data_IF_696980579179
#
_entry.id   IF_696980579179
#
_cell.length_a   1.000
_cell.length_b   1.000
_cell.length_c   1.000
_cell.angle_alpha   90.00
_cell.angle_beta   90.00
_cell.angle_gamma   90.00
#
_symmetry.space_group_name_H-M   'P 1'
#
loop_
_entity.id
_entity.type
_entity.pdbx_description
1 polymer ?
#
# COMPACT_ATOMS: atom_id res chain seq x y z
N UNK A 1 9.25 -23.23 12.38
CA UNK A 1 7.99 -23.09 12.54
C UNK A 1 7.33 -22.14 11.76
N UNK A 2 7.48 -22.30 10.08
CA UNK A 2 6.89 -21.92 9.29
C UNK A 2 5.71 -21.60 9.67
N UNK A 3 5.71 -20.60 9.91
CA UNK A 3 4.00 -19.64 10.74
C UNK A 3 2.93 -19.77 9.62
N UNK A 4 2.01 -19.86 10.23
CA UNK A 4 0.44 -19.92 9.74
C UNK A 4 0.66 -18.57 9.20
N UNK A 5 0.08 -18.02 8.01
CA UNK A 5 -0.65 -16.78 7.77
C UNK A 5 -1.85 -16.92 7.59
N UNK A 6 -2.69 -16.57 8.96
CA UNK A 6 -4.11 -16.77 9.10
C UNK A 6 -5.12 -15.86 7.62
N UNK A 7 -4.32 -14.41 7.07
CA UNK A 7 -5.08 -13.97 5.93
C UNK A 7 -5.04 -14.80 4.79
N UNK A 8 -3.88 -15.41 4.67
CA UNK A 8 -3.84 -16.31 3.11
C UNK A 8 -4.87 -17.90 3.26
N UNK A 9 -5.30 -17.75 4.46
CA UNK A 9 -6.08 -18.99 4.78
C UNK A 9 -7.54 -18.77 4.63
N UNK A 10 -8.58 -19.67 3.64
CA UNK A 10 -9.90 -19.48 3.43
C UNK A 10 -10.34 -19.08 4.74
N UNK A 11 -11.31 -18.55 4.85
CA UNK A 11 -12.48 -18.05 6.21
C UNK A 11 -13.12 -16.88 5.20
N UNK A 12 -13.70 -16.38 6.50
CA UNK A 12 -15.02 -15.31 6.49
C UNK A 12 -14.62 -13.74 7.15
N UNK A 13 -15.25 -12.63 7.21
CA UNK A 13 -15.18 -11.35 7.74
C UNK A 13 -16.21 -11.49 8.86
N UNK A 14 -15.72 -11.81 9.74
CA UNK A 14 -16.74 -11.30 11.26
C UNK A 14 -16.76 -10.29 11.29
N UNK A 15 -17.84 -9.38 12.19
CA UNK A 15 -17.97 -8.12 12.47
C UNK A 15 -18.63 -7.69 13.75
N UNK A 16 -18.09 -7.82 15.00
CA UNK A 16 -18.23 -7.84 15.89
C UNK A 16 -17.04 -7.10 16.98
N UNK A 17 -17.07 -6.25 17.15
CA UNK A 17 -17.44 -4.69 17.22
C UNK A 17 -16.87 -4.24 15.74
N UNK A 18 -15.45 -4.91 15.25
CA UNK A 18 -15.06 -4.69 13.79
C UNK A 18 -14.90 -5.64 12.98
N UNK A 19 -14.30 -5.60 11.84
CA UNK A 19 -13.80 -6.36 10.63
C UNK A 19 -12.84 -6.97 11.16
N UNK A 20 -12.51 -8.31 11.00
CA UNK A 20 -11.95 -9.37 11.98
C UNK A 20 -12.23 -10.53 11.12
N UNK A 21 -10.81 -11.12 10.56
CA UNK A 21 -10.69 -12.17 9.79
C UNK A 21 -10.98 -13.43 10.67
N UNK A 22 -11.92 -14.52 10.51
CA UNK A 22 -12.50 -15.93 10.91
C UNK A 22 -11.46 -16.66 9.94
N UNK A 23 -10.25 -17.46 10.08
CA UNK A 23 -10.01 -18.55 9.34
C UNK A 23 -10.95 -19.55 9.59
N UNK A 24 -10.93 -20.89 8.86
CA UNK A 24 -11.60 -21.77 8.76
C UNK A 24 -10.70 -23.09 9.94
N UNK A 25 -9.16 -22.71 9.70
CA UNK A 25 -8.63 -23.17 10.27
C UNK A 25 -8.28 -22.78 11.65
N UNK A 26 -8.61 -23.46 12.92
CA UNK A 26 -8.48 -22.63 14.12
C UNK A 26 -7.29 -22.77 14.80
N UNK A 27 -6.20 -23.38 14.56
CA UNK A 27 -4.83 -23.35 14.41
C UNK A 27 -3.96 -22.15 14.10
N UNK A 28 -4.68 -21.49 13.15
CA UNK A 28 -4.20 -20.78 12.55
C UNK A 28 -5.03 -18.94 12.88
N UNK A 29 -5.11 -18.89 14.01
CA UNK A 29 -5.95 -17.57 14.63
C UNK A 29 -4.97 -16.33 13.83
N UNK A 30 -5.68 -15.29 13.14
CA UNK A 30 -5.26 -13.65 13.35
C UNK A 30 -4.83 -13.05 14.72
N UNK A 31 -3.34 -12.51 14.65
CA UNK A 31 -2.91 -11.67 15.53
C UNK A 31 -3.72 -10.42 16.01
N UNK A 32 -3.85 -10.03 17.09
CA UNK A 32 -4.68 -9.22 17.19
C UNK A 32 -3.88 -7.59 17.41
N UNK A 33 -2.73 -7.58 16.65
CA UNK A 33 -1.65 -6.45 17.34
C UNK A 33 -2.59 -5.12 16.71
N UNK A 34 -3.58 -4.89 15.98
CA UNK A 34 -3.56 -3.37 15.95
C UNK A 34 -4.24 -3.29 16.74
N UNK A 35 -5.19 -3.96 17.55
CA UNK A 35 -6.61 -3.97 18.55
C UNK A 35 -5.61 -2.87 19.82
N UNK A 36 -4.70 -3.98 19.73
CA UNK A 36 -3.94 -3.66 21.18
C UNK A 36 -3.04 -2.80 21.04
N UNK A 37 -2.77 -2.27 20.02
CA UNK A 37 -1.89 -0.58 19.65
C UNK A 37 -3.15 0.05 19.59
N UNK A 38 -4.19 0.17 19.18
CA UNK A 38 -5.45 0.82 19.57
C UNK A 38 -5.43 0.95 21.49
N UNK A 39 -5.66 -0.01 21.80
CA UNK A 39 -5.67 0.20 23.36
C UNK A 39 -4.81 0.58 23.88
N UNK A 40 -3.23 0.73 23.61
CA UNK A 40 -1.91 0.81 24.29
C UNK A 40 -1.35 2.84 24.20
N UNK A 41 -2.33 3.19 23.25
CA UNK A 41 -2.38 4.58 22.76
C UNK A 41 -3.75 5.86 23.81
N UNK A 42 -3.51 6.38 24.40
CA UNK A 42 -4.28 7.16 24.85
C UNK A 42 -4.99 7.92 23.78
N UNK A 43 -4.21 8.76 22.96
CA UNK A 43 -4.88 9.14 22.41
C UNK A 43 -5.95 8.71 21.16
N UNK A 44 -5.93 7.48 20.72
CA UNK A 44 -6.99 6.36 20.30
C UNK A 44 -8.34 6.55 20.79
N UNK A 45 -8.24 6.99 22.29
CA UNK A 45 -9.47 6.69 23.20
C UNK A 45 -10.75 7.50 23.26
N UNK A 46 -10.33 9.48 21.89
CA UNK A 46 -11.04 10.02 21.56
C UNK A 46 -11.34 9.83 20.02
N UNK A 47 -11.47 8.76 19.39
CA UNK A 47 -11.44 8.71 17.99
C UNK A 47 -12.28 8.32 17.37
N UNK A 48 -12.62 8.27 15.83
CA UNK A 48 -13.66 7.34 15.15
C UNK A 48 -13.75 5.48 15.60
N UNK A 49 -12.35 5.51 16.34
CA UNK A 49 -12.53 4.01 17.00
C UNK A 49 -12.52 3.43 18.27
N UNK A 50 -12.58 4.63 19.10
CA UNK A 50 -12.78 4.80 20.31
C UNK A 50 -13.31 3.75 21.05
N UNK A 51 -14.85 2.94 20.23
CA UNK A 51 -15.12 1.95 20.90
C UNK A 51 -14.45 0.60 20.59
N UNK A 52 -13.38 0.66 19.60
CA UNK A 52 -12.80 -0.76 18.98
C UNK A 52 -11.41 -1.17 20.11
N UNK A 53 -10.93 -0.37 21.02
CA UNK A 53 -10.36 -0.24 22.16
C UNK A 53 -10.50 -1.85 22.65
N UNK A 54 -9.57 -2.74 23.01
CA UNK A 54 -9.86 -3.79 23.93
C UNK A 54 -10.09 -3.11 25.16
N UNK A 55 -10.89 -3.74 26.24
CA UNK A 55 -11.03 -2.85 27.73
C UNK A 55 -9.85 -3.59 28.30
N UNK A 56 -8.70 -3.97 28.33
CA UNK A 56 -7.33 -4.06 28.52
C UNK A 56 -6.77 -5.02 27.67
N UNK A 57 -5.48 -4.89 27.80
CA UNK A 57 -3.79 -5.38 26.78
C UNK A 57 -3.48 -6.27 28.22
N UNK A 58 -3.59 -7.43 27.91
CA UNK A 58 -3.24 -9.02 29.20
C UNK A 58 -1.29 -8.48 28.80
N UNK A 59 -0.65 -8.35 29.97
CA UNK A 59 0.86 -8.23 30.05
C UNK A 59 1.56 -8.79 28.88
N UNK A 60 1.59 -9.66 28.95
CA UNK A 60 1.73 -10.70 27.47
C UNK A 60 2.31 -10.08 25.98
N UNK A 61 0.39 -10.12 25.78
CA UNK A 61 0.27 -8.91 24.70
C UNK A 61 0.70 -7.84 24.48
N UNK A 62 0.91 -6.69 25.40
CA UNK A 62 1.60 -5.86 25.63
C UNK A 62 3.50 -5.98 25.25
N UNK A 63 3.71 -7.09 25.78
CA UNK A 63 4.99 -7.32 25.51
C UNK A 63 5.41 -7.50 23.73
N UNK A 64 4.68 -8.40 23.57
CA UNK A 64 4.68 -9.07 22.25
C UNK A 64 4.28 -7.41 21.15
N UNK A 65 3.19 -6.82 21.64
CA UNK A 65 3.33 -5.64 20.30
C UNK A 65 4.57 -4.59 20.73
N UNK A 66 5.04 -4.06 21.59
CA UNK A 66 6.50 -3.50 22.00
C UNK A 66 7.50 -4.35 21.13
N UNK A 67 8.18 -5.90 21.01
CA UNK A 67 8.80 -6.10 19.91
C UNK A 67 8.33 -6.31 18.72
N UNK A 68 7.23 -6.29 18.47
CA UNK A 68 6.99 -6.46 16.69
C UNK A 68 6.93 -4.42 16.55
N UNK A 69 6.47 -3.80 17.22
CA UNK A 69 6.39 -2.01 16.73
C UNK A 69 7.70 -1.36 17.08
N UNK A 70 8.29 -1.65 18.42
CA UNK A 70 9.34 -0.74 18.66
C UNK A 70 10.35 -0.55 18.06
N UNK A 71 10.77 1.01 17.37
CA UNK A 71 11.94 1.53 16.37
C UNK A 71 11.71 0.48 15.03
N UNK A 72 10.56 0.58 14.77
CA UNK A 72 10.43 0.29 13.35
C UNK A 72 9.81 1.27 12.63
N UNK A 73 10.26 0.94 10.79
CA UNK A 73 9.81 1.20 9.74
C UNK A 73 9.46 0.73 9.47
N UNK A 74 7.80 0.88 8.87
CA UNK A 74 7.56 -0.10 7.34
C UNK A 74 6.68 1.17 6.55
N UNK A 75 7.40 0.46 5.66
CA UNK A 75 6.88 1.62 3.91
C UNK A 75 6.09 1.22 2.99
N UNK A 76 4.57 1.49 2.89
CA UNK A 76 3.63 0.86 2.18
C UNK A 76 4.43 1.67 0.79
N UNK A 77 4.39 0.88 -0.62
CA UNK A 77 5.19 1.13 -2.10
C UNK A 77 3.78 1.20 -2.89
N UNK A 78 2.96 2.17 -3.37
CA UNK A 78 2.18 1.78 -4.31
C UNK A 78 1.22 3.18 -4.66
N UNK A 79 -0.02 3.53 -4.26
CA UNK A 79 -0.65 4.49 -5.11
C UNK A 79 -1.25 4.93 -4.46
N UNK A 80 -2.60 5.72 -4.60
CA UNK A 80 -3.44 6.02 -3.73
C UNK A 80 -4.60 5.45 -2.48
N UNK A 81 -4.47 4.18 -2.52
CA UNK A 81 -4.73 3.48 -1.35
C UNK A 81 -3.95 3.27 -0.54
N UNK A 82 -2.78 2.95 -0.67
CA UNK A 82 -1.47 2.88 0.75
C UNK A 82 -1.37 4.14 1.28
N UNK A 83 -2.10 5.48 0.55
CA UNK A 83 -1.75 7.03 0.88
C UNK A 83 -3.04 6.57 1.99
N UNK A 84 -3.84 6.16 1.79
CA UNK A 84 -5.31 6.28 2.34
C UNK A 84 -4.84 5.89 3.41
N UNK A 85 -4.35 4.44 3.27
CA UNK A 85 -4.32 3.30 4.54
C UNK A 85 -3.15 4.02 5.51
N UNK A 86 -2.29 4.74 5.39
CA UNK A 86 -1.41 5.94 6.21
C UNK A 86 -1.92 6.64 7.10
N UNK A 87 -3.18 7.72 6.63
CA UNK A 87 -3.82 9.00 6.68
C UNK A 87 -4.74 7.93 7.78
N UNK A 88 -5.81 6.95 7.31
CA UNK A 88 -6.51 6.33 8.35
C UNK A 88 -6.22 5.69 9.69
N UNK A 89 -4.77 5.13 9.80
CA UNK A 89 -3.89 4.73 10.47
C UNK A 89 -4.22 5.80 11.38
N UNK A 90 -3.39 7.46 11.28
CA UNK A 90 -3.19 7.97 11.76
C UNK A 90 -4.35 8.71 12.56
N UNK A 91 -5.33 8.79 11.65
CA UNK A 91 -7.12 8.72 12.22
C UNK A 91 -7.32 8.09 13.05
N UNK A 92 -7.13 6.89 12.58
CA UNK A 92 -7.26 5.60 13.68
C UNK A 92 -6.82 5.60 15.06
N UNK A 93 -5.25 6.31 15.01
CA UNK A 93 -4.64 6.03 16.59
C UNK A 93 -4.61 7.52 17.28
N UNK A 94 -5.86 8.33 16.93
CA UNK A 94 -5.77 10.11 17.02
C UNK A 94 -4.49 11.03 16.89
N UNK A 95 -3.64 10.68 15.86
CA UNK A 95 -2.37 11.19 14.81
C UNK A 95 -2.87 11.96 14.06
N UNK A 96 -2.46 12.90 13.88
CA UNK A 96 -2.46 13.22 12.06
C UNK A 96 -0.90 13.13 11.15
N UNK A 97 -1.61 12.58 10.05
CA UNK A 97 -0.35 12.30 8.96
C UNK A 97 -0.11 13.43 8.17
N UNK A 98 1.24 13.00 8.00
CA UNK A 98 2.00 14.14 7.80
C UNK A 98 2.38 13.81 5.90
N UNK A 99 2.22 14.89 5.22
CA UNK A 99 2.18 14.86 3.77
C UNK A 99 3.88 15.32 3.69
N UNK A 100 4.53 14.43 2.69
CA UNK A 100 5.88 14.97 2.21
C UNK A 100 6.05 16.00 0.96
N UNK A 101 5.73 16.79 0.63
CA UNK A 101 6.15 17.46 -0.26
C UNK A 101 7.48 18.34 -0.84
N UNK A 102 7.59 19.17 -1.80
CA UNK A 102 8.86 19.52 -1.74
C UNK A 102 9.38 20.29 -0.78
N UNK A 103 8.27 21.16 -0.30
CA UNK A 103 9.13 22.13 1.43
C UNK A 103 8.89 21.27 2.62
N UNK A 104 9.05 20.07 2.39
CA UNK A 104 9.04 19.31 3.18
C UNK A 104 10.63 18.61 3.70
N UNK A 105 11.27 18.52 4.94
CA UNK A 105 12.49 18.32 5.22
C UNK A 105 13.00 16.91 4.10
N UNK A 106 11.72 15.97 4.28
CA UNK A 106 12.20 14.99 3.85
C UNK A 106 11.82 14.74 2.05
N UNK A 107 11.50 15.64 1.80
CA UNK A 107 10.85 16.10 -0.03
C UNK A 107 11.94 16.36 -0.99
N UNK A 108 12.78 16.98 -0.61
CA UNK A 108 13.78 17.29 -1.58
C UNK A 108 14.60 16.41 -2.74
N UNK A 109 14.02 15.31 -2.47
CA UNK A 109 14.49 14.53 -3.74
C UNK A 109 13.45 14.96 -4.86
N UNK A 110 12.27 15.71 -4.63
CA UNK A 110 11.12 16.24 -5.50
C UNK A 110 12.48 17.43 -6.36
N UNK A 111 13.04 17.83 -5.56
CA UNK A 111 13.46 19.33 -6.42
C UNK A 111 14.24 18.89 -6.92
N UNK A 112 15.32 17.76 -6.93
CA UNK A 112 16.35 17.05 -8.32
C UNK A 112 16.17 16.51 -8.98
N UNK A 113 14.54 16.04 -9.34
CA UNK A 113 14.53 15.75 -10.65
C UNK A 113 14.42 16.57 -11.56
N UNK A 114 14.78 16.26 -13.03
CA UNK A 114 15.33 17.05 -14.09
C UNK A 114 13.58 17.12 -14.91
N UNK A 115 12.86 18.34 -14.69
CA UNK A 115 11.72 18.52 -14.95
C UNK A 115 11.23 19.66 -15.19
N UNK A 116 10.50 20.54 -16.62
CA UNK A 116 10.21 21.34 -17.03
C UNK A 116 9.07 22.31 -15.99
N UNK A 117 8.65 21.08 -15.19
CA UNK A 117 7.34 21.09 -14.12
C UNK A 117 7.82 21.32 -12.72
N UNK A 118 7.62 22.37 -11.85
CA UNK A 118 7.63 22.69 -10.77
C UNK A 118 7.01 21.69 -9.58
N UNK A 119 7.68 21.00 -8.72
CA UNK A 119 7.21 20.36 -7.48
C UNK A 119 6.01 20.67 -7.18
N UNK A 120 6.08 21.96 -6.97
CA UNK A 120 4.62 22.45 -6.16
C UNK A 120 4.25 21.45 -5.19
N UNK A 121 3.09 21.31 -4.78
CA UNK A 121 2.31 20.53 -3.86
C UNK A 121 2.17 19.36 -4.71
N UNK A 122 3.24 18.84 -5.39
CA UNK A 122 3.30 16.94 -5.64
C UNK A 122 3.95 16.35 -4.71
N UNK A 123 3.41 14.96 -3.91
CA UNK A 123 3.32 14.23 -2.84
C UNK A 123 4.56 13.48 -3.37
N UNK A 124 5.87 12.72 -2.44
CA UNK A 124 6.17 12.03 -2.34
C UNK A 124 5.67 10.89 -1.59
N UNK A 125 5.32 10.90 -0.60
CA UNK A 125 5.03 10.19 0.87
C UNK A 125 3.84 10.93 2.01
N UNK A 126 3.27 10.01 2.57
CA UNK A 126 2.85 10.58 3.33
C UNK A 126 3.22 9.79 4.29
N UNK A 127 3.60 10.31 5.98
CA UNK A 127 4.02 10.05 6.78
C UNK A 127 2.96 9.77 8.29
N UNK A 128 2.69 8.39 8.70
CA UNK A 128 2.71 8.74 10.54
C UNK A 128 3.51 8.00 11.34
N UNK A 129 3.76 8.89 12.31
CA UNK A 129 4.57 8.65 13.20
C UNK A 129 4.64 8.50 15.07
N UNK A 130 4.86 7.40 15.56
CA UNK A 130 3.84 6.84 16.74
C UNK A 130 4.85 6.83 18.10
N UNK A 131 5.09 8.14 18.02
CA UNK A 131 5.93 8.56 18.98
C UNK A 131 6.72 7.48 20.42
N UNK A 132 5.43 7.10 21.15
CA UNK A 132 5.35 5.60 22.17
C UNK A 132 6.22 4.69 21.77
N UNK A 133 6.49 4.55 20.76
CA UNK A 133 7.27 3.48 19.86
C UNK A 133 8.12 3.49 19.25
N UNK A 134 8.82 4.98 19.14
CA UNK A 134 9.67 5.67 17.94
C UNK A 134 9.68 4.71 16.61
N UNK A 135 7.79 4.49 16.24
CA UNK A 135 7.63 3.48 14.99
C UNK A 135 7.24 4.52 13.81
N UNK A 136 8.03 4.39 12.48
CA UNK A 136 7.24 5.46 11.06
C UNK A 136 6.40 4.07 10.31
N UNK A 137 5.33 4.93 10.01
CA UNK A 137 4.31 4.05 9.21
C UNK A 137 4.15 5.11 7.52
N UNK A 138 5.09 4.84 6.36
CA UNK A 138 5.08 5.96 5.59
C UNK A 138 4.72 4.93 4.19
N UNK A 139 4.31 5.76 3.66
CA UNK A 139 3.85 5.82 1.87
C UNK A 139 4.86 5.97 0.96
N UNK A 140 5.34 5.46 -0.36
CA UNK A 140 5.86 6.29 -1.31
C UNK A 140 5.31 5.96 -2.53
N UNK A 141 4.73 6.67 -3.62
CA UNK A 141 3.93 6.89 -4.43
C UNK A 141 4.24 6.75 -5.87
N UNK A 142 3.77 5.86 -6.75
CA UNK A 142 4.84 4.73 -8.10
C UNK A 142 3.32 5.29 -9.30
N UNK A 143 3.64 5.19 -10.32
CA UNK A 143 2.92 5.14 -11.52
C UNK A 143 2.45 3.47 -12.10
N UNK A 144 2.81 2.50 -11.24
CA UNK A 144 2.05 1.29 -11.74
C UNK A 144 3.23 0.88 -12.70
N UNK A 145 3.25 -0.17 -13.69
CA UNK A 145 4.26 -0.60 -14.08
C UNK A 145 4.62 0.19 -15.46
N UNK A 146 3.99 0.67 -15.77
CA UNK A 146 4.27 2.07 -17.36
C UNK A 146 5.14 2.09 -17.70
N UNK A 147 5.88 2.62 -18.60
CA UNK A 147 6.68 2.61 -19.41
C UNK A 147 7.13 3.43 -20.87
N UNK A 148 5.76 3.38 -21.71
CA UNK A 148 5.23 4.38 -22.54
C UNK A 148 5.20 5.79 -22.51
N UNK A 149 5.47 6.36 -21.48
CA UNK A 149 5.35 7.83 -21.07
C UNK A 149 3.69 8.48 -20.91
N UNK A 150 2.84 7.32 -21.01
CA UNK A 150 1.15 7.93 -21.28
C UNK A 150 0.97 9.36 -19.75
N UNK A 151 1.85 9.18 -19.17
CA UNK A 151 1.72 9.81 -17.53
C UNK A 151 2.09 11.27 -18.04
N UNK A 152 3.53 11.51 -18.84
CA UNK A 152 3.91 12.78 -19.10
C UNK A 152 3.00 13.97 -19.72
N UNK A 153 1.69 13.61 -20.25
CA UNK A 153 1.10 13.86 -20.99
C UNK A 153 0.09 14.89 -19.81
N UNK A 154 -0.23 14.34 -18.81
CA UNK A 154 -0.89 14.86 -18.31
C UNK A 154 -0.29 15.81 -17.20
N UNK A 155 -1.56 17.18 -17.42
CA UNK A 155 -1.01 18.36 -16.43
C UNK A 155 -0.49 18.21 -15.17
N UNK A 156 -1.22 17.15 -14.45
CA UNK A 156 -1.06 17.02 -12.66
C UNK A 156 0.44 16.12 -13.07
N UNK A 157 1.24 15.61 -13.70
CA UNK A 157 2.02 14.56 -13.34
C UNK A 157 3.18 14.97 -13.11
N UNK A 158 3.96 14.28 -12.05
CA UNK A 158 5.29 14.90 -11.82
C UNK A 158 6.37 13.85 -12.18
N UNK A 159 7.61 13.55 -12.66
CA UNK A 159 8.68 12.92 -13.09
C UNK A 159 9.09 12.26 -11.69
N UNK A 160 9.88 11.34 -11.99
CA UNK A 160 9.78 10.54 -13.11
C UNK A 160 8.81 8.98 -13.01
N UNK A 161 8.19 8.53 -14.55
CA UNK A 161 7.29 8.36 -14.79
C UNK A 161 7.32 6.10 -14.18
N UNK A 162 8.70 6.17 -14.94
CA UNK A 162 9.48 4.40 -14.63
C UNK A 162 9.42 4.20 -13.05
N UNK A 163 8.80 3.57 -12.74
CA UNK A 163 9.38 2.56 -11.16
C UNK A 163 10.42 2.83 -10.56
N UNK A 164 11.50 1.97 -11.57
CA UNK A 164 13.02 2.18 -11.46
C UNK A 164 13.53 2.99 -11.17
N UNK A 165 13.15 4.23 -11.90
CA UNK A 165 13.81 5.70 -12.25
C UNK A 165 13.18 6.23 -10.48
N UNK A 166 12.26 6.53 -10.14
CA UNK A 166 11.27 6.60 -9.28
C UNK A 166 11.82 5.94 -8.16
N UNK A 167 12.62 5.06 -7.84
CA UNK A 167 13.12 4.09 -6.66
C UNK A 167 14.40 4.63 -6.70
N UNK A 168 14.92 4.89 -7.62
CA UNK A 168 16.37 5.29 -7.41
C UNK A 168 16.85 7.10 -7.23
N UNK A 169 15.74 7.67 -7.82
CA UNK A 169 15.78 9.29 -8.04
C UNK A 169 15.18 9.99 -6.83
N UNK A 170 13.74 9.29 -6.33
CA UNK A 170 12.93 9.55 -5.52
C UNK A 170 13.08 8.27 -3.65
N UNK A 171 12.64 7.41 -4.11
CA UNK A 171 12.57 6.63 -3.30
C UNK A 171 14.27 6.48 -2.28
N UNK A 172 15.15 6.53 -2.76
CA UNK A 172 16.32 6.41 -2.56
C UNK A 172 17.02 7.51 -1.67
N UNK A 173 16.91 9.02 -1.77
CA UNK A 173 16.90 9.96 -1.14
C UNK A 173 16.10 9.88 -0.34
N UNK A 174 14.89 9.92 -0.17
CA UNK A 174 13.39 9.82 0.86
C UNK A 174 14.06 8.98 1.79
N UNK A 175 14.38 7.70 2.05
CA UNK A 175 15.42 6.93 2.41
C UNK A 175 16.67 7.61 3.45
N UNK A 176 17.37 8.30 2.86
CA UNK A 176 18.35 8.66 3.21
C UNK A 176 18.22 10.05 4.06
N UNK A 177 17.14 10.83 3.78
CA UNK A 177 16.78 12.18 4.15
C UNK A 177 16.26 11.59 5.76
N UNK A 178 15.50 10.38 5.84
CA UNK A 178 14.90 9.60 7.06
C UNK A 178 15.93 8.85 7.51
N UNK A 179 17.34 8.68 7.04
CA UNK A 179 18.13 8.16 8.26
C UNK A 179 19.68 9.39 8.89
N UNK A 180 18.81 10.66 8.14
CA UNK A 180 19.95 11.82 8.63
C UNK A 180 19.44 12.27 9.63
N UNK A 181 20.51 12.26 10.75
CA UNK A 181 20.75 12.82 12.17
C UNK A 181 20.01 14.10 12.44
N UNK A 182 19.56 14.65 11.28
CA UNK A 182 18.57 15.67 11.74
C UNK A 182 18.06 16.45 13.01
N UNK A 183 18.44 17.27 14.00
CA UNK A 183 17.68 17.24 15.01
C UNK A 183 16.70 18.46 14.84
N UNK A 184 15.49 17.82 14.76
CA UNK A 184 14.29 18.99 14.92
C UNK A 184 13.20 18.13 15.28
N UNK A 185 12.52 19.08 16.70
CA UNK A 185 11.38 18.46 17.36
C UNK A 185 9.85 18.18 16.73
N UNK A 186 9.81 18.82 15.01
CA UNK A 186 8.95 18.35 14.11
C UNK A 186 9.17 17.09 13.58
N UNK A 187 10.07 16.63 13.67
CA UNK A 187 10.91 15.76 12.83
C UNK A 187 10.90 14.45 13.60
N UNK A 188 10.46 12.93 13.12
CA UNK A 188 10.68 11.51 13.60
C UNK A 188 12.64 12.02 14.09
N UNK A 189 12.40 10.70 14.94
CA UNK A 189 13.93 10.65 15.06
C UNK A 189 14.74 9.85 13.93
N UNK A 190 15.96 9.84 13.41
CA UNK A 190 16.62 8.90 12.40
C UNK A 190 16.21 7.22 12.35
N UNK A 191 15.86 7.31 11.34
CA UNK A 191 15.52 5.80 11.13
C UNK A 191 17.01 5.15 10.71
N UNK A 192 17.38 3.65 10.99
CA UNK A 192 18.22 3.01 10.82
C UNK A 192 18.30 2.04 9.40
N UNK A 193 16.65 2.07 8.91
CA UNK A 193 16.31 1.27 7.85
C UNK A 193 15.22 1.13 7.51
N UNK A 194 14.29 0.14 6.38
CA UNK A 194 13.07 -0.63 6.32
C UNK A 194 12.67 -1.45 7.24
N UNK A 195 12.01 -1.62 7.88
CA UNK A 195 11.74 -3.11 8.60
C UNK A 195 10.63 -4.20 7.74
N UNK A 196 10.15 -3.48 7.26
CA UNK A 196 8.81 -3.85 6.43
C UNK A 196 8.52 -3.44 4.72
N UNK A 197 8.28 -3.38 3.84
CA UNK A 197 8.06 -3.03 2.90
C UNK A 197 6.82 -3.93 2.49
N UNK A 198 5.67 -2.34 1.95
CA UNK A 198 4.25 -3.21 1.60
C UNK A 198 4.60 -2.85 0.32
N UNK A 199 4.51 -3.68 -1.45
CA UNK A 199 4.06 -3.13 -2.26
C UNK A 199 3.19 -3.73 -3.08
N UNK A 200 2.15 -2.83 -3.97
CA UNK A 200 1.01 -2.81 -4.70
C UNK A 200 1.25 -2.36 -5.89
N UNK A 201 0.66 -2.93 -7.12
CA UNK A 201 0.36 -1.92 -8.14
C UNK A 201 -1.07 -2.31 -9.12
N UNK A 202 -1.87 -1.46 -9.37
CA UNK A 202 -2.69 -2.06 -10.42
C UNK A 202 -3.64 -0.94 -10.25
N UNK A 203 -4.10 0.05 -9.69
CA UNK A 203 -4.91 1.40 -10.44
C UNK A 203 -4.40 1.82 -11.33
N UNK A 204 -3.32 2.55 -11.18
CA UNK A 204 -2.59 3.09 -12.64
C UNK A 204 -2.45 2.20 -13.64
N UNK A 205 -1.87 0.95 -13.70
CA UNK A 205 -2.03 0.03 -14.64
C UNK A 205 -3.62 0.39 -15.07
N UNK A 206 -4.71 -0.32 -14.59
CA UNK A 206 -5.99 -0.37 -14.89
C UNK A 206 -6.11 1.25 -15.70
N UNK A 207 -5.72 2.06 -14.91
CA UNK A 207 -6.18 3.54 -15.44
C UNK A 207 -5.64 3.81 -16.58
N UNK A 208 -4.46 3.74 -17.12
CA UNK A 208 -3.53 3.37 -18.36
C UNK A 208 -4.11 2.50 -19.50
N UNK A 209 -4.80 1.28 -19.14
CA UNK A 209 -5.56 0.44 -20.04
C UNK A 209 -6.89 0.89 -20.30
N UNK A 210 -7.52 1.41 -19.64
CA UNK A 210 -8.77 2.28 -19.47
C UNK A 210 -8.72 3.11 -20.29
N UNK A 211 -7.29 3.87 -20.39
CA UNK A 211 -7.62 5.35 -21.41
C UNK A 211 -7.35 4.59 -23.38
N UNK A 212 -6.03 3.64 -22.96
CA UNK A 212 -5.72 2.93 -23.77
C UNK A 212 -7.14 2.20 -24.74
N UNK A 213 -7.61 1.75 -24.14
CA UNK A 213 -8.73 0.77 -24.88
C UNK A 213 -10.02 1.89 -25.33
N UNK A 214 -9.75 3.28 -24.79
CA UNK A 214 -10.77 4.64 -25.14
C UNK A 214 -10.05 4.83 -26.80
N UNK A 215 -9.14 5.10 -26.69
CA UNK A 215 -8.22 5.53 -27.85
C UNK A 215 -8.51 4.50 -29.20
N UNK A 216 -8.79 3.07 -28.46
CA UNK A 216 -8.56 2.21 -29.63
C UNK A 216 -10.49 2.40 -30.19
N UNK A 217 -11.53 2.51 -29.15
CA UNK A 217 -12.60 2.17 -29.62
C UNK A 217 -13.26 1.16 -28.77
N UNK A 218 -12.09 0.41 -28.20
CA UNK A 218 -12.89 -1.06 -27.33
C UNK A 218 -13.12 -0.64 -25.89
N UNK A 219 -14.26 -1.10 -24.99
CA UNK A 219 -14.86 -0.94 -23.84
C UNK A 219 -13.54 -1.33 -22.93
N UNK A 220 -13.49 -0.09 -21.96
CA UNK A 220 -12.65 -0.60 -20.66
C UNK A 220 -12.80 -1.17 -20.07
N UNK A 221 -14.69 -2.12 -19.65
CA UNK A 221 -14.58 -3.47 -18.44
C UNK A 221 -15.09 -4.70 -19.43
N UNK A 222 -14.31 -4.63 -20.35
CA UNK A 222 -13.47 -6.36 -21.07
C UNK A 222 -12.40 -6.72 -20.21
N UNK A 223 -12.45 -7.74 -20.74
CA UNK A 223 -11.31 -8.97 -19.96
C UNK A 223 -9.82 -8.15 -20.33
N UNK A 224 -8.79 -8.06 -19.34
CA UNK A 224 -7.50 -7.86 -19.75
C UNK A 224 -7.03 -8.76 -20.73
N UNK A 225 -6.28 -8.29 -21.61
CA UNK A 225 -5.43 -9.13 -22.95
C UNK A 225 -4.89 -10.26 -22.32
N UNK A 226 -4.13 -10.68 -22.73
CA UNK A 226 -3.00 -12.23 -22.37
C UNK A 226 -2.06 -11.26 -22.57
N UNK A 227 -1.51 -10.76 -23.55
CA UNK A 227 -0.22 -9.36 -23.48
C UNK A 227 0.02 -8.87 -22.61
N UNK A 228 -1.45 -7.75 -22.04
CA UNK A 228 -1.07 -6.98 -21.05
C UNK A 228 -0.93 -7.97 -19.48
N UNK A 229 -1.17 -9.24 -19.40
CA UNK A 229 -1.11 -9.57 -18.36
C UNK A 229 0.01 -9.93 -18.28
N UNK A 230 0.98 -10.91 -19.06
CA UNK A 230 2.18 -11.12 -19.02
C UNK A 230 3.23 -9.65 -18.93
N UNK A 231 2.79 -8.90 -19.38
CA UNK A 231 3.65 -7.85 -19.62
C UNK A 231 3.42 -6.66 -17.69
N UNK A 232 2.40 -7.00 -17.08
CA UNK A 232 2.24 -7.03 -16.02
C UNK A 232 3.21 -7.66 -14.73
N UNK A 233 3.03 -8.90 -15.43
CA UNK A 233 3.53 -10.38 -14.33
C UNK A 233 5.16 -10.16 -14.48
N UNK A 234 5.91 -9.63 -15.69
CA UNK A 234 7.46 -9.85 -16.45
C UNK A 234 7.69 -7.88 -15.41
N UNK A 235 7.01 -7.14 -15.81
CA UNK A 235 7.40 -5.57 -15.52
C UNK A 235 7.08 -5.65 -13.27
N UNK A 236 6.05 -6.58 -13.12
CA UNK A 236 6.39 -6.59 -11.79
C UNK A 236 7.48 -7.43 -11.01
N UNK A 237 7.95 -8.43 -11.32
CA UNK A 237 9.34 -8.48 -10.82
C UNK A 237 10.50 -7.90 -10.97
N UNK A 238 10.90 -6.52 -11.98
CA UNK A 238 11.43 -5.63 -12.23
C UNK A 238 11.28 -5.05 -10.94
N UNK A 239 10.30 -4.08 -10.90
CA UNK A 239 9.93 -2.99 -10.06
C UNK A 239 10.35 -3.79 -8.46
N UNK A 240 9.89 -5.18 -7.88
CA UNK A 240 9.98 -5.59 -6.89
C UNK A 240 11.58 -5.96 -6.68
N UNK A 241 12.74 -6.35 -7.75
CA UNK A 241 13.75 -6.34 -7.56
C UNK A 241 14.58 -4.51 -7.35
N UNK A 242 14.07 -3.91 -8.09
CA UNK A 242 13.89 -2.37 -7.80
C UNK A 242 13.80 -2.23 -6.44
N UNK A 243 13.12 -1.95 -6.07
CA UNK A 243 12.59 -2.16 -4.55
C UNK A 243 13.12 -2.34 -3.53
N UNK A 244 13.45 -4.00 -3.63
CA UNK A 244 14.54 -4.81 -2.81
C UNK A 244 16.32 -4.07 -2.76
N UNK A 245 16.39 -3.49 -3.92
CA UNK A 245 17.87 -2.95 -3.98
C UNK A 245 18.02 -1.61 -3.22
N UNK A 246 16.97 -1.20 -3.02
CA UNK A 246 16.80 -0.08 -1.94
C UNK A 246 16.50 -0.39 -0.15
N UNK A 247 15.23 -0.96 -0.26
CA UNK A 247 14.71 -1.38 1.22
C UNK A 247 15.61 -2.99 1.67
N UNK A 248 16.97 -3.43 0.79
CA UNK A 248 18.08 -4.35 1.86
C UNK A 248 17.22 -5.43 2.17
N UNK A 249 17.25 -5.63 3.37
CA UNK A 249 16.92 -7.10 3.94
C UNK A 249 16.09 -7.13 4.62
N UNK A 250 15.00 -5.83 4.49
CA UNK A 250 13.96 -6.02 5.05
C UNK A 250 13.15 -6.84 4.50
N UNK A 251 11.99 -7.45 5.37
CA UNK A 251 11.02 -7.95 4.41
C UNK A 251 10.22 -7.50 3.47
N UNK A 252 9.51 -7.85 2.42
CA UNK A 252 8.81 -7.19 1.13
C UNK A 252 7.31 -8.01 1.40
N UNK A 253 6.50 -7.79 1.65
CA UNK A 253 5.13 -7.82 1.48
C UNK A 253 4.29 -7.53 0.02
N UNK A 254 3.57 -8.53 -0.55
CA UNK A 254 3.03 -7.75 -1.72
C UNK A 254 1.12 -7.76 -1.29
N UNK A 255 0.59 -6.41 -1.37
CA UNK A 255 -0.74 -6.69 -1.10
C UNK A 255 -1.63 -6.55 -2.25
N UNK A 256 -2.45 -7.05 -2.19
CA UNK A 256 -3.91 -7.48 -3.27
C UNK A 256 -4.35 -5.81 -3.77
N UNK A 257 -4.82 -6.01 -5.15
CA UNK A 257 -5.38 -5.16 -5.59
C UNK A 257 -7.35 -4.71 -5.31
N UNK A 258 -7.40 -3.58 -4.51
CA UNK A 258 -8.68 -3.99 -3.48
C UNK A 258 -9.42 -3.99 -5.03
N UNK A 259 -11.17 -4.87 -4.51
CA UNK A 259 -11.97 -4.80 -5.50
C UNK A 259 -12.81 -3.12 -5.50
N UNK A 260 -13.67 -2.47 -6.66
CA UNK A 260 -14.30 -1.79 -6.52
C UNK A 260 -15.53 -1.18 -5.81
N UNK A 261 -15.67 -0.46 -5.12
CA UNK A 261 -16.67 -0.54 -4.06
C UNK A 261 -18.46 -0.45 -5.09
N UNK A 262 -19.55 -0.78 -5.02
CA UNK A 262 -20.68 -0.77 -6.01
C UNK A 262 -20.69 0.44 -6.33
N UNK A 263 -20.81 0.91 -7.34
CA UNK A 263 -21.12 2.94 -7.19
C UNK A 263 -19.84 3.78 -7.69
N UNK A 264 -18.36 2.92 -6.82
CA UNK A 264 -17.74 3.90 -6.86
C UNK A 264 -16.51 3.81 -8.06
N UNK A 265 -16.80 4.36 -9.03
CA UNK A 265 -16.48 4.35 -10.60
C UNK A 265 -15.09 5.47 -10.12
N UNK A 266 -13.85 4.92 -9.80
CA UNK A 266 -12.90 5.44 -9.30
C UNK A 266 -12.95 6.00 -10.79
N UNK A 267 -12.16 7.68 -11.10
CA UNK A 267 -11.96 8.07 -12.02
C UNK A 267 -10.84 8.40 -11.99
N UNK A 268 -10.02 8.24 -13.53
CA UNK A 268 -8.46 8.26 -14.37
C UNK A 268 -8.14 9.81 -13.35
N UNK A 269 -9.04 10.76 -13.53
CA UNK A 269 -9.13 12.12 -12.31
C UNK A 269 -8.87 12.17 -11.09
N UNK A 270 -9.53 11.26 -10.66
CA UNK A 270 -9.58 11.15 -8.87
C UNK A 270 -7.66 10.75 -8.83
N UNK A 271 -7.42 9.72 -9.54
CA UNK A 271 -6.01 8.81 -9.38
C UNK A 271 -4.85 10.23 -9.81
N UNK A 272 -5.30 11.33 -10.55
CA UNK A 272 -4.35 12.30 -11.31
C UNK A 272 -4.59 13.26 -9.57
N UNK A 273 -6.08 12.92 -9.48
CA UNK A 273 -5.59 14.15 -8.47
C UNK A 273 -4.98 13.64 -6.83
N UNK A 274 -4.59 12.33 -6.86
CA UNK A 274 -4.47 11.61 -5.48
C UNK A 274 -2.65 11.80 -5.07
N UNK A 275 -2.08 12.20 -6.63
CA UNK A 275 -0.36 12.74 -6.36
C UNK A 275 -0.10 14.36 -6.16
N UNK A 276 -1.31 15.06 -5.49
CA UNK A 276 -1.11 16.06 -5.07
C UNK A 276 -2.02 16.69 -3.73
N UNK A 277 -0.99 17.22 -3.03
CA UNK A 277 -1.28 17.35 -1.30
C UNK A 277 -3.06 18.39 -1.31
N UNK A 278 -3.15 18.95 -2.50
CA UNK A 278 -4.32 20.36 -1.99
C UNK A 278 -5.53 20.16 -3.59
N UNK A 279 -5.48 19.44 -3.64
CA UNK A 279 -5.60 19.98 -5.34
C UNK A 279 -7.21 19.10 -5.07
N UNK A 280 -7.91 19.80 -5.20
CA UNK A 280 -9.76 19.42 -5.83
C UNK A 280 -9.77 19.79 -6.85
N UNK A 281 -10.49 18.51 -7.58
CA UNK A 281 -10.77 18.45 -8.60
C UNK A 281 -12.22 19.58 -9.39
N UNK A 282 -12.09 20.59 -10.20
CA UNK A 282 -13.05 21.23 -10.51
C UNK A 282 -13.84 21.28 -12.28
N UNK A 283 -13.66 20.34 -12.92
CA UNK A 283 -14.10 19.65 -14.79
C UNK A 283 -14.39 18.46 -14.55
N UNK A 284 -15.61 18.45 -15.59
CA UNK A 284 -16.26 16.67 -15.89
C UNK A 284 -15.45 16.23 -16.75
N UNK A 285 -14.54 16.53 -17.58
CA UNK A 285 -13.82 16.08 -18.88
C UNK A 285 -13.04 14.27 -18.45
N UNK A 286 -13.25 14.09 -16.93
CA UNK A 286 -12.46 12.70 -16.99
C UNK A 286 -12.99 11.67 -16.09
N UNK A 287 -14.50 11.92 -15.70
CA UNK A 287 -14.89 10.96 -14.94
C UNK A 287 -15.15 9.20 -15.50
N UNK A 288 -14.62 8.84 -16.32
CA UNK A 288 -14.62 7.69 -17.04
C UNK A 288 -13.98 6.60 -16.05
N UNK A 289 -14.82 5.15 -15.66
CA UNK A 289 -14.29 3.84 -14.66
C UNK A 289 -13.43 3.51 -15.44
N UNK A 290 -12.28 3.14 -14.52
CA UNK A 290 -10.87 2.42 -14.91
C UNK A 290 -10.97 1.17 -13.94
N UNK A 291 -11.87 0.73 -12.86
CA UNK A 291 -11.53 -0.29 -12.00
C UNK A 291 -12.97 -1.19 -12.54
N UNK A 292 -12.17 -2.29 -12.98
CA UNK A 292 -13.54 -3.31 -13.10
C UNK A 292 -12.97 -4.89 -12.65
N UNK A 293 -14.43 -5.09 -11.49
CA UNK A 293 -14.20 -6.69 -10.68
C UNK A 293 -13.41 -7.65 -11.81
N UNK A 294 -13.61 -7.92 -12.86
CA UNK A 294 -12.97 -8.92 -13.66
C UNK A 294 -11.60 -8.55 -13.74
N UNK A 295 -11.15 -7.01 -14.26
CA UNK A 295 -9.93 -7.22 -14.11
C UNK A 295 -8.83 -7.09 -12.97
N UNK A 296 -9.87 -6.80 -11.75
CA UNK A 296 -9.12 -6.38 -10.26
C UNK A 296 -8.54 -8.18 -10.01
N UNK A 297 -9.55 -9.18 -10.48
CA UNK A 297 -9.82 -10.07 -10.44
C UNK A 297 -8.74 -11.34 -10.92
N UNK A 298 -7.81 -10.91 -12.55
CA UNK A 298 -7.43 -11.45 -13.28
C UNK A 298 -5.72 -11.12 -12.98
N UNK A 299 -5.79 -9.71 -12.01
CA UNK A 299 -4.26 -8.75 -11.86
C UNK A 299 -4.01 -9.91 -10.34
N UNK A 300 -5.06 -9.88 -9.49
CA UNK A 300 -4.90 -10.77 -8.34
C UNK A 300 -4.82 -12.35 -8.25
N UNK A 301 -5.30 -13.08 -9.17
CA UNK A 301 -5.04 -14.26 -9.40
C UNK A 301 -3.68 -14.45 -10.31
N UNK A 302 -3.15 -13.31 -10.88
CA UNK A 302 -1.98 -12.99 -11.65
C UNK A 302 -0.38 -13.16 -10.70
N UNK A 303 -1.14 -12.92 -9.59
CA UNK A 303 -0.17 -12.07 -8.20
C UNK A 303 -0.22 -13.15 -7.63
N UNK A 304 -1.44 -13.95 -6.98
CA UNK A 304 -1.16 -15.02 -6.20
C UNK A 304 -0.75 -16.31 -6.82
N UNK A 305 -0.82 -16.35 -8.36
CA UNK A 305 -0.11 -17.46 -8.63
C UNK A 305 1.67 -17.12 -9.21
N UNK A 306 2.28 -15.62 -8.86
CA UNK A 306 3.34 -15.23 -9.13
C UNK A 306 4.14 -15.46 -7.20
N UNK A 307 2.97 -15.82 -6.48
CA UNK A 307 3.52 -15.98 -4.82
C UNK A 307 4.21 -16.93 -4.75
N UNK A 308 3.56 -18.12 -5.45
CA UNK A 308 3.02 -19.95 -5.14
C UNK A 308 3.83 -20.42 -6.38
N UNK A 309 4.80 -20.38 -6.41
CA UNK A 309 5.54 -20.69 -8.25
C UNK A 309 5.81 -21.68 -7.55
N UNK A 310 5.79 -22.86 -8.47
CA UNK A 310 6.09 -24.32 -8.42
C UNK A 310 6.43 -25.07 -9.47
N UNK A 311 7.20 -26.54 -9.11
CA UNK A 311 7.91 -27.35 -10.84
C UNK A 311 8.71 -26.39 -11.74
N UNK A 312 8.12 -26.49 -12.60
CA UNK A 312 8.46 -25.68 -13.67
C UNK A 312 8.21 -24.13 -14.43
N UNK A 313 7.31 -23.51 -13.28
CA UNK A 313 7.14 -22.78 -13.71
C UNK A 313 8.12 -21.30 -13.31
N UNK A 314 7.96 -20.50 -14.27
CA UNK A 314 8.91 -19.38 -13.85
C UNK A 314 8.01 -17.76 -14.38
N UNK A 315 9.09 -16.22 -14.02
CA UNK A 315 8.40 -15.47 -14.57
C UNK A 315 9.70 -14.69 -14.74
N UNK A 316 9.54 -14.07 -15.48
CA UNK A 316 10.82 -13.09 -16.01
C UNK A 316 10.38 -11.87 -16.25
N UNK A 317 11.38 -11.12 -15.69
CA UNK A 317 10.97 -9.74 -15.82
C UNK A 317 11.90 -9.42 -17.04
N UNK A 318 11.18 -8.04 -17.57
CA UNK A 318 12.19 -6.85 -18.68
C UNK A 318 13.30 -7.15 -18.61
N UNK A 319 13.58 -6.55 -17.43
CA UNK A 319 15.55 -6.18 -17.38
C UNK A 319 16.38 -7.58 -17.40
N UNK A 320 15.98 -8.60 -17.95
CA UNK A 320 16.30 -10.20 -17.80
C UNK A 320 16.44 -10.90 -16.13
N UNK A 321 15.55 -10.45 -15.12
CA UNK A 321 15.72 -11.29 -14.12
C UNK A 321 14.73 -12.58 -13.87
N UNK A 322 14.75 -13.25 -13.64
CA UNK A 322 14.11 -14.64 -13.73
C UNK A 322 13.62 -15.11 -11.97
N UNK A 323 12.70 -15.42 -11.89
CA UNK A 323 12.72 -16.05 -10.50
C UNK A 323 11.69 -17.30 -11.09
N UNK A 324 12.10 -18.09 -10.33
CA UNK A 324 11.85 -19.89 -10.34
C UNK A 324 11.46 -20.12 -8.88
N UNK A 325 10.97 -21.27 -8.89
CA UNK A 325 10.90 -21.98 -7.51
C UNK A 325 11.78 -22.19 -6.54
N UNK A 326 13.20 -22.20 -6.78
CA UNK A 326 14.59 -22.20 -6.53
C UNK A 326 14.80 -20.49 -6.29
N UNK A 327 14.81 -19.52 -7.26
CA UNK A 327 15.49 -18.24 -6.91
C UNK A 327 14.30 -17.09 -6.91
N UNK A 328 12.91 -17.33 -6.25
CA UNK A 328 12.05 -16.21 -6.44
C UNK A 328 12.78 -15.51 -4.61
N UNK A 329 12.28 -14.73 -4.25
CA UNK A 329 12.45 -14.07 -3.57
C UNK A 329 11.34 -14.09 -2.59
N UNK A 330 11.73 -14.61 -1.08
CA UNK A 330 10.43 -14.91 0.04
C UNK A 330 9.70 -13.51 0.01
N UNK A 331 8.23 -13.12 -0.33
CA UNK A 331 7.47 -12.01 -0.78
C UNK A 331 6.28 -12.39 0.53
N UNK A 332 6.07 -11.34 0.96
CA UNK A 332 4.66 -11.91 2.26
C UNK A 332 3.30 -11.90 1.06
N UNK A 333 2.05 -12.25 1.99
CA UNK A 333 0.74 -12.48 0.97
C UNK A 333 0.11 -11.71 2.28
N UNK A 334 -0.22 -10.07 0.95
CA UNK A 334 -1.57 -9.49 2.45
C UNK A 334 -2.56 -9.38 1.20
N UNK A 335 -3.03 -10.48 1.53
CA UNK A 335 -5.19 -10.92 0.49
C UNK A 335 -5.97 -9.87 0.80
N UNK A 336 -5.63 -8.74 1.11
CA UNK A 336 -6.69 -8.01 1.12
C UNK A 336 -7.74 -8.15 0.56
N UNK A 337 -8.03 -7.91 -1.04
CA UNK A 337 -8.82 -7.83 -1.87
C UNK A 337 -9.92 -8.91 -1.85
N UNK A 338 -9.32 -10.35 -1.87
CA UNK A 338 -9.70 -11.46 -1.35
C UNK A 338 -10.47 -11.57 0.35
N UNK A 339 -10.23 -11.45 1.07
CA UNK A 339 -10.59 -11.48 1.99
C UNK A 339 -11.90 -10.50 2.45
N UNK A 340 -11.99 -9.24 1.72
CA UNK A 340 -13.15 -8.37 1.73
C UNK A 340 -13.95 -8.22 0.53
N UNK A 341 -13.81 -9.17 -0.27
CA UNK A 341 -14.60 -9.74 -2.06
C UNK A 341 -15.66 -9.76 -1.05
N UNK A 342 -17.38 -9.07 -1.92
CA UNK A 342 -18.50 -9.01 -1.80
C UNK A 342 -18.72 -8.38 -0.42
N UNK A 343 -18.39 -7.45 -0.10
CA UNK A 343 -18.52 -6.62 1.30
C UNK A 343 -18.66 -5.78 1.04
N UNK A 344 -19.91 -4.88 1.77
CA UNK A 344 -20.41 -3.87 0.86
C UNK A 344 -19.70 -2.80 1.95
N UNK A 345 -19.14 -1.79 1.03
CA UNK A 345 -18.19 -1.00 1.46
C UNK A 345 -18.84 0.38 1.91
N UNK A 346 -20.26 0.22 1.38
CA UNK A 346 -21.08 1.78 1.31
C UNK A 346 -23.10 1.32 1.81
N UNK A 347 -22.49 0.47 3.10
CA UNK A 347 -23.87 0.17 3.59
C UNK A 347 -24.11 0.81 4.91
N UNK A 348 -25.65 0.86 5.73
CA UNK A 348 -25.26 1.63 6.96
C UNK A 348 -24.59 1.01 8.00
N UNK A 349 -24.07 -0.21 7.74
CA UNK A 349 -23.46 -0.86 8.86
C UNK A 349 -21.55 -0.19 8.70
N UNK A 350 -20.87 0.10 7.72
CA UNK A 350 -19.74 0.97 8.21
C UNK A 350 -19.63 1.58 9.50
N UNK A 351 -19.24 0.80 10.13
CA UNK A 351 -19.22 1.53 11.58
C UNK A 351 -17.98 2.60 11.61
N UNK A 352 -17.12 3.22 10.57
CA UNK A 352 -16.07 4.28 10.67
C UNK A 352 -16.64 5.28 9.86
N UNK A 353 -18.10 5.56 9.44
CA UNK A 353 -18.83 6.85 8.80
C UNK A 353 -18.23 6.66 7.33
N UNK A 354 -18.36 7.82 7.01
CA UNK A 354 -17.63 7.81 5.14
C UNK A 354 -15.69 8.44 5.61
N UNK A 355 -15.35 8.74 7.25
CA UNK A 355 -14.62 9.33 6.94
C UNK A 355 -13.01 8.36 7.32
N UNK A 356 -13.58 7.07 7.35
CA UNK A 356 -12.11 6.04 7.38
C UNK A 356 -12.86 5.26 6.37
N UNK A 357 -11.41 3.99 5.35
CA UNK A 357 -11.84 3.40 5.38
C UNK A 357 -12.31 1.86 5.50
N UNK A 358 -13.56 1.64 5.85
CA UNK A 358 -13.72 0.65 6.53
C UNK A 358 -13.19 -0.96 6.45
N UNK A 359 -12.12 -1.35 5.46
CA UNK A 359 -11.23 -2.28 5.34
C UNK A 359 -9.63 -1.57 5.99
N UNK A 360 -9.15 -0.49 6.59
CA UNK A 360 -8.43 -0.43 7.40
C UNK A 360 -7.66 -0.91 8.28
N UNK A 361 -8.91 -1.50 9.32
CA UNK A 361 -8.46 -1.92 10.55
C UNK A 361 -7.38 -3.27 10.15
N UNK A 362 -8.48 -4.28 9.48
CA UNK A 362 -7.80 -5.42 8.88
C UNK A 362 -6.42 -5.58 7.93
N UNK A 363 -7.00 -4.43 6.96
CA UNK A 363 -5.26 -4.09 6.69
C UNK A 363 -4.03 -4.32 7.54
N UNK A 364 -4.07 -3.11 8.55
CA UNK A 364 -3.12 -2.76 9.98
C UNK A 364 -3.16 -4.11 10.42
N UNK A 365 -3.88 -4.65 10.71
CA UNK A 365 -3.34 -6.12 11.27
C UNK A 365 -2.90 -7.05 10.50
N UNK A 366 -3.08 -7.33 9.34
CA UNK A 366 -2.02 -7.75 8.02
C UNK A 366 -1.00 -7.71 7.97
N UNK A 367 -0.90 -5.89 8.03
CA UNK A 367 0.95 -5.26 8.26
C UNK A 367 1.11 -5.88 9.03
N UNK A 368 0.66 -5.83 10.48
CA UNK A 368 1.33 -5.90 11.23
C UNK A 368 1.90 -7.44 12.06
N UNK A 369 1.28 -8.36 11.62
CA UNK A 369 1.73 -9.40 10.86
C UNK A 369 2.27 -10.20 10.34
N UNK A 370 2.91 -9.33 9.01
CA UNK A 370 3.80 -9.30 8.07
C UNK A 370 5.18 -8.46 9.04
N UNK A 371 4.82 -8.06 9.59
CA UNK A 371 5.99 -7.14 10.39
C UNK A 371 6.93 -8.35 11.80
N UNK A 372 5.89 -8.83 12.10
CA UNK A 372 5.44 -9.84 13.08
C UNK A 372 6.52 -10.74 12.74
N UNK A 373 6.32 -11.07 11.64
CA UNK A 373 7.25 -11.86 10.84
C UNK A 373 8.54 -11.66 10.39
N UNK A 374 8.97 -10.58 10.05
CA UNK A 374 9.86 -9.68 9.55
C UNK A 374 10.91 -9.82 10.95
N UNK A 375 10.60 -9.16 12.14
CA UNK A 375 11.36 -8.81 13.09
C UNK A 375 11.37 -10.27 13.98
N UNK A 376 10.50 -11.25 13.70
CA UNK A 376 11.07 -12.61 14.40
C UNK A 376 12.41 -13.36 14.08
#
# INVERSE_FOLDING_TARGET
MDGCNPFAKPGYLEHDPYPIWRPFDETCEPPRLFAHLLSSLPTASAGPVANFRSTGVATQARQELERVIQNRTVLLVGDTIDRSMVQNLCTMLGLSSVSVTADHAFGDSLKNVESTTTPGDTLLADYCYVEQYDTLFTSFYHYGIETSEVWNKQPTYYPPQRFEARVEELLGPYLQALSDPRTSTSLPPRRKGIDLAVFSSGLWDLATWAMEDVQMGVASSQDLTSQRMKNWRSRTVDMLSSLRSKVGKARIAWRSIPYPAAGAHGSVRSLLSSIKASFKPTDESNERPFVYANRVSQLNSARAASLSLQGADNVRGTLGQVWTPSSHPTIGDIPLAEMTFGQETSGPHSVFGTTLNPDAMLFWDAVLLELKIAVA
#
